data_IF_853885695294
#
_entry.id   IF_853885695294
#
_cell.length_a   1.000
_cell.length_b   1.000
_cell.length_c   1.000
_cell.angle_alpha   90.00
_cell.angle_beta   90.00
_cell.angle_gamma   90.00
#
_symmetry.space_group_name_H-M   'P 1'
#
loop_
_entity.id
_entity.type
_entity.pdbx_description
1 polymer ?
#
# COMPACT_ATOMS: atom_id res chain seq x y z
N UNK A 1 -34.08 32.38 -10.44
CA UNK A 1 -33.93 31.61 -9.43
C UNK A 1 -33.36 29.85 -10.11
N UNK A 2 -31.93 29.49 -9.54
CA UNK A 2 -31.00 28.70 -10.66
C UNK A 2 -30.84 28.17 -9.01
N UNK A 3 -31.30 27.12 -8.67
CA UNK A 3 -31.28 25.82 -7.71
C UNK A 3 -29.89 25.37 -7.98
N UNK A 4 -28.94 25.46 -8.03
CA UNK A 4 -27.44 24.49 -8.41
C UNK A 4 -27.54 23.52 -7.06
N UNK A 5 -26.93 22.08 -7.51
CA UNK A 5 -27.23 21.18 -6.43
C UNK A 5 -26.10 21.01 -5.71
N UNK A 6 -25.43 20.12 -4.79
CA UNK A 6 -24.13 20.32 -3.89
C UNK A 6 -23.05 19.49 -4.22
N UNK A 7 -22.28 19.40 -3.88
CA UNK A 7 -20.90 19.44 -4.49
C UNK A 7 -20.54 17.49 -4.34
N UNK A 8 -19.66 16.84 -4.75
CA UNK A 8 -19.33 15.56 -3.84
C UNK A 8 -18.13 15.68 -3.96
N UNK A 9 -17.41 15.60 -3.09
CA UNK A 9 -15.99 15.44 -2.45
C UNK A 9 -15.19 14.13 -2.45
N UNK A 10 -13.95 13.75 -3.53
CA UNK A 10 -13.40 13.05 -2.69
C UNK A 10 -12.44 13.11 -1.79
N UNK A 11 -13.01 12.78 -0.72
CA UNK A 11 -11.74 12.62 0.79
C UNK A 11 -10.72 11.81 0.12
N UNK A 12 -9.61 12.72 0.62
CA UNK A 12 -8.31 12.75 0.91
C UNK A 12 -7.08 13.97 1.30
N UNK A 13 -7.82 14.77 2.47
CA UNK A 13 -7.21 15.79 2.98
C UNK A 13 -6.52 15.41 4.37
N UNK A 14 -5.08 14.88 3.95
CA UNK A 14 -4.11 15.01 5.51
C UNK A 14 -3.09 15.53 5.88
N UNK A 15 -3.23 16.46 6.38
CA UNK A 15 -2.47 17.92 6.73
C UNK A 15 -2.05 18.99 5.19
N UNK A 16 -3.29 19.87 5.26
CA UNK A 16 -2.89 20.79 4.35
C UNK A 16 -3.14 21.94 6.33
N UNK A 17 -1.40 21.60 6.64
CA UNK A 17 -1.00 22.87 7.72
C UNK A 17 -1.42 24.11 7.39
N UNK A 18 -2.27 24.57 8.06
CA UNK A 18 -3.25 26.42 7.76
C UNK A 18 -1.95 27.05 9.00
N UNK A 19 -1.21 27.14 8.89
CA UNK A 19 -0.50 28.26 8.74
C UNK A 19 1.22 28.06 8.43
N UNK A 20 1.45 29.70 7.35
CA UNK A 20 2.96 29.54 6.89
C UNK A 20 4.25 29.01 7.51
N UNK A 21 4.53 28.62 7.62
CA UNK A 21 5.61 27.79 8.11
C UNK A 21 6.19 27.50 6.44
N UNK A 22 7.00 28.30 6.13
CA UNK A 22 8.01 28.73 4.60
C UNK A 22 9.18 27.95 4.67
N UNK A 23 9.44 26.81 5.73
CA UNK A 23 10.30 25.95 5.62
C UNK A 23 10.07 24.41 5.53
N UNK A 24 9.10 24.28 5.83
CA UNK A 24 8.58 23.13 4.40
C UNK A 24 8.72 22.76 3.30
N UNK A 25 8.40 23.94 2.57
CA UNK A 25 9.38 23.99 1.10
C UNK A 25 10.21 23.49 0.62
N UNK A 26 11.33 23.63 1.92
CA UNK A 26 12.87 23.28 1.64
C UNK A 26 13.25 21.69 2.54
N UNK A 27 12.17 21.26 2.65
CA UNK A 27 12.13 19.69 3.15
C UNK A 27 12.21 18.55 2.07
N UNK A 28 12.73 17.51 2.23
CA UNK A 28 12.92 16.66 1.08
C UNK A 28 11.91 15.84 1.63
N UNK A 29 10.59 15.15 0.83
CA UNK A 29 9.87 14.26 0.79
C UNK A 29 10.47 12.63 1.23
N UNK A 30 11.32 12.48 0.88
CA UNK A 30 12.09 11.22 1.04
C UNK A 30 12.73 11.07 2.56
N UNK A 31 13.75 12.01 2.98
CA UNK A 31 14.81 11.74 4.05
C UNK A 31 13.48 12.73 5.24
N UNK A 32 13.07 13.25 4.89
CA UNK A 32 12.70 14.53 5.81
C UNK A 32 13.01 15.52 6.69
N UNK A 33 14.29 15.72 5.81
CA UNK A 33 15.18 16.83 5.97
C UNK A 33 15.53 17.53 5.20
N UNK A 34 15.72 18.51 5.59
CA UNK A 34 16.37 19.92 4.44
C UNK A 34 17.08 19.48 3.44
N UNK A 35 16.56 19.73 2.52
CA UNK A 35 17.00 19.47 0.85
C UNK A 35 18.37 19.57 0.68
N UNK A 36 19.14 18.64 0.62
CA UNK A 36 20.86 18.89 0.12
C UNK A 36 21.20 18.46 -1.21
N UNK A 37 21.35 19.60 -1.92
CA UNK A 37 21.56 19.05 -3.53
C UNK A 37 20.01 18.93 -4.02
N UNK A 38 19.72 20.01 -4.26
CA UNK A 38 18.30 20.14 -5.07
C UNK A 38 18.11 19.21 -6.62
N UNK A 39 17.37 17.85 -6.75
CA UNK A 39 17.60 18.10 -8.24
C UNK A 39 16.13 18.17 -8.42
N UNK A 40 15.33 18.08 -9.37
CA UNK A 40 14.23 17.93 -9.86
C UNK A 40 14.06 17.29 -10.89
N UNK A 41 12.80 16.24 -10.69
CA UNK A 41 12.29 15.47 -11.72
C UNK A 41 11.58 16.39 -12.78
N UNK A 42 10.87 15.55 -14.28
CA UNK A 42 10.08 16.14 -14.88
C UNK A 42 9.33 16.65 -14.89
N UNK A 43 8.59 16.21 -13.78
CA UNK A 43 7.23 16.50 -13.07
C UNK A 43 7.43 17.95 -12.08
N UNK A 44 8.49 18.05 -11.88
CA UNK A 44 8.18 19.70 -11.24
C UNK A 44 8.96 19.29 -9.50
N UNK A 45 8.70 18.26 -9.46
CA UNK A 45 8.89 18.25 -7.73
C UNK A 45 10.72 17.98 -7.80
N UNK A 46 10.75 18.72 -6.28
CA UNK A 46 12.42 18.60 -5.95
C UNK A 46 13.10 17.72 -4.74
N UNK A 47 13.76 16.98 -4.76
CA UNK A 47 14.65 15.97 -3.49
C UNK A 47 16.09 16.37 -3.24
N UNK A 48 16.19 15.73 -2.65
CA UNK A 48 17.61 15.62 -2.45
C UNK A 48 18.71 14.83 -3.55
N UNK A 49 19.79 15.02 -4.11
CA UNK A 49 20.29 13.68 -5.08
C UNK A 49 20.21 12.44 -4.79
N UNK A 50 21.16 12.12 -3.71
CA UNK A 50 21.17 10.96 -3.40
C UNK A 50 20.02 9.85 -3.02
N UNK A 51 18.61 11.02 -2.35
CA UNK A 51 17.00 10.53 -1.91
C UNK A 51 16.73 9.98 -3.77
N UNK A 52 16.36 11.00 -4.73
CA UNK A 52 15.53 10.90 -5.79
C UNK A 52 16.42 9.45 -6.43
N UNK A 53 17.60 9.97 -6.25
CA UNK A 53 18.63 8.75 -7.27
C UNK A 53 18.47 6.85 -6.59
N UNK A 54 18.19 6.87 -5.20
CA UNK A 54 18.14 5.42 -5.11
C UNK A 54 16.69 5.17 -4.71
N UNK A 55 15.86 6.03 -4.81
CA UNK A 55 14.38 6.27 -5.51
C UNK A 55 14.21 5.55 -6.50
N UNK A 56 14.74 6.12 -7.49
CA UNK A 56 14.62 5.98 -9.16
C UNK A 56 15.43 4.30 -9.40
N UNK A 57 16.19 3.74 -8.94
CA UNK A 57 17.28 2.51 -8.82
C UNK A 57 15.99 1.64 -8.34
N UNK A 58 14.96 1.56 -7.48
CA UNK A 58 13.82 0.76 -6.82
C UNK A 58 12.66 1.17 -7.56
N UNK A 59 12.22 1.97 -8.07
CA UNK A 59 10.53 2.52 -8.47
C UNK A 59 11.00 3.36 -9.68
N UNK A 60 10.45 3.42 -10.71
CA UNK A 60 10.45 4.58 -11.92
C UNK A 60 9.62 5.64 -11.76
N UNK A 61 8.99 6.28 -10.78
CA UNK A 61 8.01 6.70 -10.67
C UNK A 61 8.27 8.12 -9.42
N UNK A 62 7.46 9.49 -9.67
CA UNK A 62 8.11 10.10 -9.00
C UNK A 62 7.75 9.62 -7.34
N UNK A 63 8.17 9.83 -5.73
CA UNK A 63 8.02 9.60 -4.85
C UNK A 63 6.58 10.38 -4.51
N UNK A 64 6.49 11.55 -5.10
CA UNK A 64 5.25 12.56 -4.47
C UNK A 64 4.19 12.62 -5.26
N UNK A 65 3.97 12.36 -6.59
CA UNK A 65 3.11 11.75 -7.79
C UNK A 65 3.02 11.26 -8.58
N UNK A 66 4.23 9.79 -8.21
CA UNK A 66 3.80 8.86 -8.99
C UNK A 66 3.93 8.70 -10.50
N UNK A 67 4.37 10.31 -11.19
CA UNK A 67 4.70 10.71 -12.31
C UNK A 67 5.89 9.46 -12.76
N UNK A 68 5.63 9.32 -13.89
CA UNK A 68 6.73 7.97 -14.38
C UNK A 68 7.80 8.95 -14.94
N UNK A 69 8.95 8.44 -14.71
CA UNK A 69 10.49 8.62 -14.46
C UNK A 69 11.18 8.09 -15.29
N UNK A 70 11.05 7.84 -16.84
CA UNK A 70 11.53 6.78 -18.07
C UNK A 70 13.22 6.85 -17.70
N UNK A 71 13.99 7.69 -17.61
CA UNK A 71 15.86 7.46 -17.19
C UNK A 71 16.24 8.63 -16.23
N UNK A 72 16.82 8.19 -15.35
CA UNK A 72 17.89 9.07 -14.22
C UNK A 72 18.66 9.97 -15.01
N UNK A 73 18.86 9.96 -16.07
CA UNK A 73 19.17 11.53 -17.08
C UNK A 73 18.50 12.52 -16.81
N UNK A 74 16.72 12.03 -17.09
CA UNK A 74 16.15 13.28 -16.66
C UNK A 74 15.59 14.13 -14.96
N UNK A 75 16.71 13.93 -14.24
CA UNK A 75 17.33 14.61 -12.84
C UNK A 75 17.68 15.64 -13.34
N UNK A 76 17.27 17.06 -13.29
CA UNK A 76 17.99 18.10 -13.33
C UNK A 76 17.95 18.96 -12.05
N UNK A 77 19.47 19.42 -12.39
CA UNK A 77 19.60 20.13 -10.62
C UNK A 77 18.99 21.25 -10.41
N UNK A 78 18.46 21.60 -9.48
CA UNK A 78 17.36 22.83 -9.35
C UNK A 78 18.00 24.01 -8.56
N UNK A 79 19.20 24.66 -9.46
CA UNK A 79 19.71 26.07 -8.33
C UNK A 79 18.94 26.93 -7.91
N UNK A 80 17.71 27.06 -8.65
CA UNK A 80 17.36 28.11 -7.19
C UNK A 80 16.85 28.03 -6.05
N UNK A 81 16.20 26.50 -5.94
CA UNK A 81 16.07 26.04 -4.79
C UNK A 81 17.06 25.83 -4.03
N UNK A 82 18.43 25.57 -3.97
CA UNK A 82 19.56 25.81 -3.66
C UNK A 82 19.66 26.40 -3.16
N UNK A 83 19.94 27.81 -4.22
CA UNK A 83 19.89 29.33 -3.54
C UNK A 83 18.89 29.67 -2.49
N UNK A 84 18.06 29.25 -2.79
CA UNK A 84 17.12 29.64 -1.92
C UNK A 84 16.93 28.88 -0.01
N UNK A 85 17.80 27.62 -0.38
CA UNK A 85 17.30 26.94 1.24
C UNK A 85 19.49 27.60 1.42
N UNK A 86 19.98 28.27 0.74
CA UNK A 86 21.48 28.37 1.53
C UNK A 86 20.84 30.01 1.91
N UNK A 87 19.92 30.77 1.37
CA UNK A 87 19.56 32.01 2.02
C UNK A 87 18.91 31.69 3.04
N UNK A 88 18.26 30.41 3.41
CA UNK A 88 16.93 30.44 4.17
C UNK A 88 18.13 29.86 5.60
N UNK A 89 19.05 29.06 5.18
CA UNK A 89 20.12 28.38 6.34
C UNK A 89 20.37 29.84 7.08
N UNK A 90 21.02 31.21 6.12
CA UNK A 90 21.64 31.63 6.66
C UNK A 90 20.97 32.99 7.53
N UNK A 91 19.57 32.86 7.23
CA UNK A 91 18.73 33.72 7.83
C UNK A 91 18.28 33.43 8.93
N UNK A 92 18.24 31.81 9.05
CA UNK A 92 17.88 31.12 10.70
C UNK A 92 19.14 31.24 11.04
N UNK A 93 20.22 30.99 10.48
CA UNK A 93 21.71 31.36 11.71
C UNK A 93 22.05 32.92 12.04
N UNK A 94 21.70 34.10 11.17
CA UNK A 94 21.54 35.22 11.96
C UNK A 94 20.31 35.44 12.73
N UNK A 95 19.13 34.38 12.80
CA UNK A 95 17.98 34.62 13.48
C UNK A 95 18.55 34.16 14.74
N UNK A 96 19.17 32.95 14.64
CA UNK A 96 19.74 31.85 15.92
C UNK A 96 20.41 33.69 16.94
N UNK A 97 21.61 34.18 15.78
CA UNK A 97 22.55 35.11 16.84
C UNK A 97 21.55 36.09 16.94
N UNK A 98 20.47 36.40 16.57
CA UNK A 98 19.93 37.58 17.14
C UNK A 98 18.69 36.92 18.14
N UNK A 99 17.93 35.63 18.08
CA UNK A 99 17.58 35.04 18.78
C UNK A 99 18.14 35.01 20.61
N UNK A 100 19.35 34.82 20.51
CA UNK A 100 20.28 35.01 21.26
C UNK A 100 20.05 36.29 22.82
N UNK A 101 19.62 37.16 21.79
CA UNK A 101 19.41 38.78 22.27
C UNK A 101 17.57 38.77 22.63
N UNK A 102 16.52 37.87 22.05
CA UNK A 102 15.36 38.14 22.11
C UNK A 102 14.74 36.73 22.21
N UNK A 103 15.24 35.82 22.39
CA UNK A 103 13.73 34.06 22.94
C UNK A 103 13.66 34.74 24.34
N UNK A 104 12.43 35.11 24.75
CA UNK A 104 11.07 34.42 24.94
C UNK A 104 11.50 34.19 26.61
N UNK A 105 11.02 35.33 27.08
CA UNK A 105 10.03 35.47 28.77
C UNK A 105 10.55 34.57 30.25
N UNK A 106 11.55 33.38 29.83
CA UNK A 106 11.46 32.33 30.55
C UNK A 106 12.91 32.26 30.62
N UNK A 107 12.79 31.37 29.71
CA UNK A 107 14.20 30.85 29.20
C UNK A 107 15.22 32.26 28.85
N UNK A 108 14.99 33.26 28.46
CA UNK A 108 15.86 34.35 28.03
C UNK A 108 16.42 35.30 29.57
N UNK A 109 15.40 35.25 30.58
CA UNK A 109 15.65 35.49 31.84
C UNK A 109 16.83 34.30 32.09
N UNK A 110 16.95 33.23 32.67
CA UNK A 110 17.98 32.30 32.47
C UNK A 110 19.25 32.41 32.34
N UNK A 111 19.53 33.20 30.72
CA UNK A 111 20.24 33.32 30.03
C UNK A 111 21.15 34.60 30.15
N UNK A 112 20.05 35.84 30.62
CA UNK A 112 20.41 37.00 30.83
C UNK A 112 20.92 36.89 32.66
N UNK A 113 20.33 36.00 33.09
CA UNK A 113 20.81 36.15 34.88
C UNK A 113 22.43 35.26 34.68
N UNK A 114 22.83 34.52 33.63
CA UNK A 114 24.23 33.71 33.71
C UNK A 114 24.40 34.98 33.13
N UNK A 115 24.02 35.62 32.00
CA UNK A 115 25.43 36.88 31.20
C UNK A 115 25.63 37.92 32.14
N UNK A 116 24.45 37.96 33.38
CA UNK A 116 24.84 39.71 34.34
C UNK A 116 25.71 38.73 34.89
N UNK A 117 25.44 37.85 35.95
CA UNK A 117 26.43 36.94 36.74
C UNK A 117 28.00 36.87 36.38
N UNK A 118 28.33 36.79 35.03
CA UNK A 118 29.29 36.47 33.90
C UNK A 118 29.93 37.99 34.01
N UNK A 119 29.05 39.49 33.84
CA UNK A 119 29.17 40.04 33.86
C UNK A 119 29.72 41.08 34.89
N UNK A 120 29.12 40.95 36.18
CA UNK A 120 29.37 41.83 37.27
C UNK A 120 30.71 41.26 38.23
N UNK A 121 31.18 39.95 37.97
CA UNK A 121 31.80 39.58 39.08
C UNK A 121 33.29 39.08 38.62
N UNK A 122 33.65 40.99 37.66
CA UNK A 122 34.88 40.39 36.93
C UNK A 122 36.33 40.44 38.12
N UNK A 123 36.26 40.36 39.06
CA UNK A 123 37.60 40.58 40.84
C UNK A 123 37.53 39.09 41.01
N UNK A 124 36.37 38.21 40.79
CA UNK A 124 36.33 36.81 41.67
C UNK A 124 36.47 35.82 40.87
N UNK A 125 36.17 35.99 39.47
CA UNK A 125 36.24 34.90 38.35
C UNK A 125 37.69 34.50 37.89
N UNK A 126 38.10 33.84 38.68
CA UNK A 126 39.73 32.94 38.26
C UNK A 126 39.22 32.35 37.01
N UNK A 127 40.46 31.61 36.22
CA UNK A 127 40.47 30.96 35.25
C UNK A 127 40.13 29.54 35.55
N UNK A 128 40.32 29.02 37.00
CA UNK A 128 40.00 27.52 37.08
C UNK A 128 38.74 27.32 37.74
N UNK A 129 37.71 28.59 38.01
CA UNK A 129 36.33 28.90 38.15
C UNK A 129 35.67 28.77 37.20
N UNK A 130 36.32 29.03 35.72
CA UNK A 130 35.95 29.06 34.40
C UNK A 130 35.84 28.26 33.61
N UNK A 131 37.00 27.39 33.78
CA UNK A 131 37.51 26.18 33.29
C UNK A 131 36.37 25.21 33.91
N UNK A 132 36.17 25.15 35.42
CA UNK A 132 34.69 24.03 36.05
C UNK A 132 33.57 24.31 35.29
N UNK A 133 33.48 25.63 35.09
CA UNK A 133 31.70 26.03 34.33
C UNK A 133 31.90 25.54 33.14
N UNK A 134 32.83 25.57 32.39
CA UNK A 134 33.22 24.88 31.22
C UNK A 134 32.95 23.02 30.92
N UNK A 135 33.64 23.04 32.22
CA UNK A 135 33.18 21.33 32.46
C UNK A 135 32.07 20.42 32.68
N UNK A 136 30.99 21.36 33.55
CA UNK A 136 29.94 21.63 34.32
C UNK A 136 29.30 21.73 32.82
N UNK A 137 28.96 23.08 32.23
CA UNK A 137 28.51 22.98 30.91
C UNK A 137 28.26 21.37 29.94
N UNK A 138 29.50 20.88 29.42
CA UNK A 138 29.71 19.81 28.62
C UNK A 138 29.51 18.43 29.56
N UNK A 139 29.73 18.58 30.64
CA UNK A 139 28.69 17.33 31.30
C UNK A 139 27.45 17.23 31.02
N UNK A 140 26.86 18.43 30.94
CA UNK A 140 25.47 18.59 30.83
C UNK A 140 24.70 18.46 29.98
N UNK A 141 25.85 19.28 28.85
CA UNK A 141 25.27 18.64 27.63
C UNK A 141 25.23 17.25 27.11
N UNK A 142 26.18 16.80 27.50
CA UNK A 142 26.55 15.13 27.36
C UNK A 142 25.30 14.36 27.48
N UNK A 143 24.50 14.86 29.14
CA UNK A 143 23.95 14.24 29.64
C UNK A 143 22.64 14.31 29.34
N UNK A 144 22.25 15.24 28.27
CA UNK A 144 20.86 15.87 27.52
C UNK A 144 21.38 14.96 26.03
N UNK A 145 22.13 15.31 25.84
CA UNK A 145 22.08 13.98 24.33
C UNK A 145 21.67 12.67 24.53
N UNK A 146 22.37 12.41 25.67
CA UNK A 146 22.11 10.52 26.15
C UNK A 146 20.99 11.07 26.53
N UNK A 147 19.84 11.29 27.24
CA UNK A 147 18.45 11.57 27.37
C UNK A 147 17.95 11.60 26.27
N UNK A 148 17.67 12.35 25.21
CA UNK A 148 17.44 12.19 23.97
C UNK A 148 17.64 11.06 23.28
N UNK A 149 19.05 10.87 23.11
CA UNK A 149 19.26 9.34 22.69
C UNK A 149 18.15 8.15 23.05
N UNK A 150 18.12 8.19 24.39
CA UNK A 150 17.47 7.52 25.12
C UNK A 150 15.99 7.19 24.86
N UNK A 151 15.56 8.41 24.23
CA UNK A 151 13.82 8.29 24.22
C UNK A 151 13.59 8.17 23.19
N UNK A 152 14.79 8.57 21.94
CA UNK A 152 14.46 8.27 20.66
C UNK A 152 14.72 6.10 20.56
N UNK A 153 15.09 5.91 21.14
CA UNK A 153 15.60 4.15 21.28
C UNK A 153 14.55 3.54 21.96
N UNK A 154 13.90 4.37 22.82
CA UNK A 154 12.25 3.92 23.60
C UNK A 154 11.26 3.86 22.93
N UNK A 155 11.29 5.10 21.75
CA UNK A 155 10.26 5.16 21.12
C UNK A 155 9.76 4.17 19.78
N UNK A 156 11.52 3.54 19.53
CA UNK A 156 11.75 2.90 18.42
C UNK A 156 11.45 1.42 19.08
N UNK A 157 11.69 1.24 20.35
CA UNK A 157 11.57 -0.24 20.89
C UNK A 157 9.89 -0.82 20.79
N UNK A 158 8.97 0.87 21.49
CA UNK A 158 7.92 0.67 21.51
C UNK A 158 7.16 0.56 20.16
N UNK A 159 7.50 0.83 19.38
CA UNK A 159 7.05 0.80 17.21
C UNK A 159 7.82 -0.91 17.62
N UNK A 160 8.71 -1.39 17.24
CA UNK A 160 8.95 -2.48 17.41
C UNK A 160 8.28 -3.34 17.90
N UNK A 161 7.98 -3.14 19.05
CA UNK A 161 7.02 -4.11 19.75
C UNK A 161 5.41 -4.33 19.85
N UNK A 162 4.98 -3.29 19.38
CA UNK A 162 3.59 -2.72 18.55
C UNK A 162 3.45 -3.59 17.31
N UNK A 163 4.74 -3.46 16.62
CA UNK A 163 4.68 -4.06 14.85
C UNK A 163 4.95 -6.00 15.15
N UNK A 164 6.09 -6.31 16.30
CA UNK A 164 6.02 -7.45 16.33
C UNK A 164 4.27 -8.11 16.97
N UNK A 165 3.60 -7.76 17.89
CA UNK A 165 2.46 -8.06 18.40
C UNK A 165 1.15 -7.95 16.89
N UNK A 166 1.56 -7.08 16.20
CA UNK A 166 0.27 -6.89 14.97
C UNK A 166 0.47 -8.07 14.20
N UNK A 167 1.83 -8.37 13.51
CA UNK A 167 2.40 -9.61 13.01
C UNK A 167 2.09 -10.88 13.66
N UNK A 168 2.01 -11.09 15.21
CA UNK A 168 1.82 -11.71 15.91
C UNK A 168 0.23 -12.34 15.81
N UNK A 169 -1.03 -11.22 15.80
CA UNK A 169 -2.29 -11.35 15.49
C UNK A 169 -2.21 -11.62 14.25
N UNK A 170 -1.68 -11.50 13.57
CA UNK A 170 -2.15 -11.86 11.55
C UNK A 170 -1.74 -13.10 11.49
N UNK A 171 -0.65 -13.68 12.14
CA UNK A 171 -0.10 -14.96 12.06
C UNK A 171 -1.42 -16.01 12.46
N UNK A 172 -1.81 -15.57 13.92
CA UNK A 172 -2.60 -15.89 14.56
C UNK A 172 -3.94 -16.34 13.66
N UNK A 173 -4.66 -15.01 13.21
CA UNK A 173 -5.62 -15.10 12.30
C UNK A 173 -5.40 -15.68 11.03
N UNK A 174 -4.40 -15.97 10.28
CA UNK A 174 -4.51 -16.60 9.36
C UNK A 174 -4.01 -18.22 9.54
N UNK A 175 -3.63 -18.52 11.14
CA UNK A 175 -3.67 -20.10 11.21
C UNK A 175 -5.12 -20.22 11.44
N UNK A 176 -5.91 -19.84 12.32
CA UNK A 176 -7.63 -19.81 12.13
C UNK A 176 -8.14 -20.06 10.89
N UNK A 177 -7.86 -19.19 9.81
CA UNK A 177 -8.59 -19.08 8.35
C UNK A 177 -8.00 -20.56 7.88
N UNK A 178 -6.82 -20.84 8.13
CA UNK A 178 -5.93 -21.94 7.47
C UNK A 178 -6.67 -22.90 8.15
N UNK A 179 -7.03 -23.17 9.63
CA UNK A 179 -7.54 -24.58 10.57
C UNK A 179 -8.91 -24.68 10.02
N UNK A 180 -9.83 -23.77 9.58
CA UNK A 180 -11.25 -23.79 9.10
C UNK A 180 -11.21 -24.61 7.64
N UNK A 181 -9.99 -23.99 6.68
CA UNK A 181 -9.99 -24.27 5.19
C UNK A 181 -9.74 -25.67 5.34
N UNK A 182 -8.89 -26.26 6.20
CA UNK A 182 -8.34 -27.78 6.04
C UNK A 182 -9.24 -28.58 6.72
N UNK A 183 -10.35 -28.02 7.51
CA UNK A 183 -11.21 -28.91 8.06
C UNK A 183 -12.47 -29.25 7.36
N UNK A 184 -12.56 -28.13 6.16
CA UNK A 184 -13.73 -28.27 5.06
C UNK A 184 -12.97 -28.74 4.32
N UNK A 185 -11.78 -29.04 3.86
CA UNK A 185 -11.42 -29.58 2.35
C UNK A 185 -11.74 -31.21 2.74
N UNK A 186 -11.38 -31.02 4.04
CA UNK A 186 -11.51 -32.81 4.66
C UNK A 186 -12.71 -33.15 4.82
N UNK A 187 -13.99 -32.49 4.95
CA UNK A 187 -15.01 -32.81 4.80
C UNK A 187 -15.95 -32.82 3.57
N UNK A 188 -15.50 -31.80 1.95
CA UNK A 188 -15.42 -31.93 0.93
C UNK A 188 -14.63 -33.63 0.77
N UNK A 189 -13.56 -33.69 0.59
CA UNK A 189 -13.12 -34.91 0.95
C UNK A 189 -14.33 -36.42 0.79
N UNK A 190 -14.32 -36.20 2.47
CA UNK A 190 -15.51 -37.12 2.73
C UNK A 190 -16.96 -37.63 1.81
N UNK A 191 -17.42 -36.33 1.51
CA UNK A 191 -18.56 -35.96 1.03
C UNK A 191 -18.58 -36.69 -0.70
N UNK A 192 -17.13 -36.43 -0.96
CA UNK A 192 -16.98 -36.73 -2.55
C UNK A 192 -16.83 -38.37 -2.81
N UNK A 193 -16.73 -38.65 -1.85
CA UNK A 193 -16.86 -40.26 -1.95
C UNK A 193 -15.07 -40.45 -2.03
N UNK A 194 -13.87 -39.61 -2.24
CA UNK A 194 -12.67 -40.49 -3.07
C UNK A 194 -12.06 -41.25 -1.46
N UNK A 195 -12.75 -41.40 -0.18
CA UNK A 195 -11.80 -42.54 0.47
C UNK A 195 -11.69 -43.88 0.04
N UNK A 196 -10.36 -43.67 -1.07
CA UNK A 196 -9.82 -45.25 -0.81
C UNK A 196 -9.41 -45.25 0.44
N UNK A 197 -9.26 -46.72 1.01
CA UNK A 197 -8.82 -46.97 1.99
C UNK A 197 -7.16 -47.22 1.73
N UNK A 198 -6.10 -46.25 2.59
CA UNK A 198 -4.94 -47.44 2.49
C UNK A 198 -4.56 -48.11 3.03
N UNK A 199 -4.48 -49.15 2.38
CA UNK A 199 -4.12 -50.69 3.01
C UNK A 199 -2.56 -50.74 2.82
N UNK A 200 -1.84 -50.61 4.20
CA UNK A 200 -0.42 -50.58 4.54
C UNK A 200 -0.11 -52.13 4.05
N UNK A 201 0.42 -52.57 3.40
CA UNK A 201 2.15 -53.43 3.58
C UNK A 201 2.16 -53.82 1.83
N UNK A 202 3.19 -54.01 2.02
CA UNK A 202 4.30 -54.58 0.73
C UNK A 202 4.79 -53.41 0.10
N UNK A 203 6.30 -52.92 0.79
CA UNK A 203 7.91 -53.48 -0.38
C UNK A 203 7.61 -52.42 -1.76
N UNK A 204 8.51 -51.53 -1.16
CA UNK A 204 9.67 -50.90 -1.90
C UNK A 204 10.20 -51.97 -3.74
N UNK A 205 10.06 -51.27 -4.71
CA UNK A 205 11.39 -50.84 -5.46
C UNK A 205 10.99 -49.66 -6.25
N UNK A 206 12.19 -48.87 -6.03
CA UNK A 206 13.13 -47.90 -6.29
C UNK A 206 12.83 -47.32 -7.79
N UNK A 207 12.86 -45.91 -8.05
CA UNK A 207 12.61 -45.24 -9.12
C UNK A 207 13.56 -44.74 -9.51
N UNK A 208 14.38 -45.21 -10.47
CA UNK A 208 15.35 -44.23 -11.36
C UNK A 208 14.83 -43.34 -12.48
N UNK A 209 15.07 -42.54 -12.30
CA UNK A 209 15.08 -41.49 -13.78
C UNK A 209 15.21 -41.78 -15.09
N UNK A 210 15.20 -41.82 -16.01
CA UNK A 210 15.23 -40.94 -16.79
C UNK A 210 14.77 -39.62 -17.67
N UNK A 211 14.82 -38.93 -18.12
CA UNK A 211 14.85 -38.02 -19.21
C UNK A 211 15.81 -38.26 -20.31
N UNK A 212 15.43 -38.13 -21.55
CA UNK A 212 14.59 -38.02 -22.94
C UNK A 212 14.90 -38.25 -23.86
N UNK A 213 14.22 -37.82 -24.77
CA UNK A 213 14.06 -37.78 -26.29
C UNK A 213 13.69 -39.22 -27.04
N UNK A 214 12.58 -38.83 -27.89
CA UNK A 214 13.07 -38.80 -29.53
C UNK A 214 11.41 -38.54 -30.43
N UNK A 215 11.36 -37.19 -30.98
CA UNK A 215 10.84 -37.00 -32.13
C UNK A 215 9.50 -37.70 -32.71
N UNK A 216 8.41 -37.16 -33.68
CA UNK A 216 8.14 -37.24 -35.02
C UNK A 216 7.11 -35.79 -34.74
N UNK A 217 7.51 -34.48 -35.82
CA UNK A 217 6.89 -34.34 -36.74
C UNK A 217 5.27 -34.42 -37.45
N UNK A 218 4.70 -33.65 -37.44
CA UNK A 218 3.60 -33.17 -38.29
C UNK A 218 4.02 -31.64 -38.94
N UNK A 219 3.48 -31.50 -40.04
CA UNK A 219 3.84 -30.21 -40.90
C UNK A 219 2.83 -29.13 -40.60
N UNK A 220 3.13 -27.79 -41.01
CA UNK A 220 2.09 -26.86 -40.76
C UNK A 220 2.71 -26.15 -42.21
N UNK A 221 1.77 -25.77 -43.20
CA UNK A 221 1.64 -25.36 -44.15
C UNK A 221 0.87 -24.27 -44.29
N UNK A 222 0.48 -22.86 -43.67
CA UNK A 222 -0.04 -21.67 -44.02
C UNK A 222 -0.82 -21.96 -45.36
N UNK A 223 -2.01 -21.36 -45.56
CA UNK A 223 -2.66 -20.47 -46.15
C UNK A 223 -3.79 -19.33 -45.58
N UNK A 224 -3.67 -18.11 -45.52
CA UNK A 224 -4.99 -17.21 -44.82
C UNK A 224 -5.31 -16.74 -45.89
N UNK A 225 -6.63 -16.68 -46.21
CA UNK A 225 -8.12 -15.67 -46.91
C UNK A 225 -9.03 -15.35 -46.37
N UNK A 226 -9.82 -14.13 -47.53
CA UNK A 226 -10.82 -13.68 -45.94
C UNK A 226 -11.98 -14.07 -46.41
N UNK A 227 -12.92 -13.16 -45.98
CA UNK A 227 -14.57 -13.32 -45.62
C UNK A 227 -15.37 -12.93 -46.86
N UNK A 228 -15.84 -14.07 -47.59
CA UNK A 228 -16.31 -13.97 -48.58
C UNK A 228 -18.37 -14.07 -48.21
N UNK A 229 -18.74 -13.28 -48.31
CA UNK A 229 -20.37 -13.36 -48.04
C UNK A 229 -21.34 -14.26 -49.23
N UNK A 230 -22.11 -14.89 -48.33
CA UNK A 230 -23.23 -15.46 -48.94
C UNK A 230 -23.65 -16.75 -47.59
N UNK A 231 -25.17 -17.09 -47.12
CA UNK A 231 -25.60 -17.76 -45.82
C UNK A 231 -26.06 -19.52 -46.96
N UNK A 232 -25.88 -19.75 -46.40
CA UNK A 232 -27.33 -21.22 -45.99
C UNK A 232 -27.18 -21.73 -44.59
N UNK A 233 -28.42 -21.70 -43.93
CA UNK A 233 -28.69 -22.60 -42.90
C UNK A 233 -27.99 -24.18 -42.96
N UNK A 234 -27.27 -23.91 -41.53
CA UNK A 234 -27.49 -25.05 -40.57
C UNK A 234 -26.88 -25.02 -39.24
N UNK A 235 -28.45 -24.02 -38.66
CA UNK A 235 -27.72 -23.69 -37.13
C UNK A 235 -28.17 -25.42 -36.39
N UNK A 236 -26.37 -25.51 -35.89
CA UNK A 236 -26.19 -26.44 -34.70
C UNK A 236 -26.75 -25.63 -33.53
N UNK A 237 -28.04 -25.61 -32.86
CA UNK A 237 -28.08 -25.49 -31.35
C UNK A 237 -27.08 -25.73 -30.81
N UNK A 238 -26.67 -24.87 -30.19
CA UNK A 238 -25.30 -24.90 -28.95
C UNK A 238 -25.60 -25.22 -28.26
N UNK A 239 -25.78 -26.19 -26.95
CA UNK A 239 -27.07 -26.50 -26.01
C UNK A 239 -26.09 -25.53 -24.90
N UNK A 240 -26.65 -24.36 -24.68
CA UNK A 240 -26.61 -23.14 -24.12
C UNK A 240 -26.30 -23.82 -22.65
N UNK A 241 -26.46 -24.71 -22.42
CA UNK A 241 -26.78 -25.07 -20.91
C UNK A 241 -25.75 -25.63 -19.86
N UNK A 242 -24.58 -25.91 -21.06
CA UNK A 242 -23.30 -26.95 -20.39
C UNK A 242 -22.23 -25.66 -20.23
N UNK A 243 -21.77 -25.35 -19.30
CA UNK A 243 -20.78 -24.47 -19.18
C UNK A 243 -19.82 -25.12 -18.42
N UNK A 244 -18.38 -25.24 -19.44
CA UNK A 244 -17.49 -26.23 -19.01
C UNK A 244 -16.41 -26.18 -17.86
N UNK A 245 -16.54 -27.12 -17.37
CA UNK A 245 -15.75 -27.33 -16.04
C UNK A 245 -14.51 -26.33 -16.14
N UNK A 246 -14.11 -26.43 -17.22
CA UNK A 246 -12.48 -25.07 -17.78
C UNK A 246 -13.37 -23.82 -17.35
N UNK A 247 -14.60 -23.25 -18.20
CA UNK A 247 -14.94 -22.08 -17.80
C UNK A 247 -15.63 -21.53 -16.43
N UNK A 248 -16.11 -22.35 -15.74
CA UNK A 248 -16.52 -22.64 -13.89
C UNK A 248 -15.14 -22.37 -13.75
N UNK A 249 -14.32 -22.75 -13.66
CA UNK A 249 -13.08 -22.77 -13.42
C UNK A 249 -12.33 -20.93 -13.34
N UNK A 250 -12.26 -20.85 -14.53
CA UNK A 250 -11.78 -19.46 -14.85
C UNK A 250 -12.73 -18.27 -14.43
N UNK A 251 -13.93 -18.40 -14.21
CA UNK A 251 -14.88 -17.36 -13.13
C UNK A 251 -14.23 -17.30 -12.08
N UNK A 252 -14.02 -18.63 -11.49
CA UNK A 252 -13.83 -18.82 -9.94
C UNK A 252 -12.32 -17.91 -9.88
N UNK A 253 -11.09 -18.18 -10.89
CA UNK A 253 -9.78 -17.50 -10.22
C UNK A 253 -10.28 -16.01 -10.85
N UNK A 254 -11.00 -15.36 -10.92
CA UNK A 254 -11.42 -14.43 -11.95
C UNK A 254 -11.76 -13.53 -10.52
N UNK A 255 -12.57 -14.36 -9.89
CA UNK A 255 -13.48 -13.77 -8.65
C UNK A 255 -12.95 -14.25 -7.31
N UNK A 256 -11.27 -14.84 -7.18
CA UNK A 256 -11.28 -15.46 -6.23
C UNK A 256 -11.04 -14.96 -5.21
N UNK A 257 -10.28 -13.48 -4.67
CA UNK A 257 -10.46 -12.73 -3.35
C UNK A 257 -12.16 -12.51 -2.50
N UNK A 258 -13.05 -11.93 -3.88
CA UNK A 258 -14.32 -11.64 -3.34
C UNK A 258 -15.11 -12.87 -2.90
N UNK A 259 -14.88 -14.14 -3.41
CA UNK A 259 -15.25 -15.08 -3.16
C UNK A 259 -14.32 -15.79 -1.64
N UNK A 260 -13.48 -15.36 -2.01
CA UNK A 260 -12.42 -15.80 -0.15
C UNK A 260 -13.12 -15.14 0.61
N UNK A 261 -13.41 -13.68 0.57
CA UNK A 261 -13.87 -12.96 1.75
C UNK A 261 -15.40 -13.51 1.83
N UNK A 262 -16.18 -13.64 0.82
CA UNK A 262 -17.42 -14.20 0.90
C UNK A 262 -17.34 -15.33 1.75
N UNK A 263 -16.87 -16.25 1.48
CA UNK A 263 -16.24 -17.85 1.83
C UNK A 263 -15.97 -17.38 3.61
N UNK A 264 -14.83 -16.79 3.89
CA UNK A 264 -14.61 -16.10 5.46
C UNK A 264 -15.84 -15.38 6.12
N UNK A 265 -16.67 -14.92 5.59
CA UNK A 265 -17.56 -13.98 6.36
C UNK A 265 -19.02 -15.02 6.83
N UNK A 266 -18.96 -15.53 5.47
CA UNK A 266 -20.09 -16.97 5.96
C UNK A 266 -19.79 -18.43 7.30
N UNK A 267 -18.20 -18.25 7.22
CA UNK A 267 -18.14 -19.26 8.00
C UNK A 267 -17.32 -19.28 9.41
N UNK A 268 -16.99 -17.42 9.43
CA UNK A 268 -16.01 -17.03 10.68
C UNK A 268 -16.75 -16.21 11.29
N UNK A 269 -18.49 -15.67 11.07
CA UNK A 269 -19.45 -15.52 11.79
C UNK A 269 -19.31 -16.23 12.56
N UNK A 270 -19.41 -15.55 14.13
CA UNK A 270 -19.01 -15.61 15.58
C UNK A 270 -20.20 -16.45 16.09
N UNK A 271 -20.25 -17.75 16.19
CA UNK A 271 -21.70 -18.44 16.62
C UNK A 271 -20.47 -19.91 17.14
N UNK A 272 -21.03 -20.39 18.46
CA UNK A 272 -20.52 -21.06 19.20
C UNK A 272 -20.79 -22.84 18.96
N UNK A 273 -21.53 -23.29 17.80
CA UNK A 273 -22.23 -24.25 17.50
C UNK A 273 -22.07 -24.93 16.26
N UNK A 274 -21.55 -26.32 16.97
CA UNK A 274 -20.90 -27.57 15.61
C UNK A 274 -21.64 -27.88 14.63
N UNK A 275 -22.96 -27.89 15.31
CA UNK A 275 -23.79 -28.49 14.36
C UNK A 275 -24.31 -27.39 13.04
N UNK A 276 -23.99 -25.92 13.33
CA UNK A 276 -24.12 -24.69 12.07
C UNK A 276 -22.82 -24.78 11.04
N UNK A 277 -21.55 -25.21 11.56
CA UNK A 277 -20.51 -25.30 10.43
C UNK A 277 -20.97 -25.92 9.41
N UNK A 278 -21.45 -27.14 9.81
CA UNK A 278 -21.94 -27.88 8.42
C UNK A 278 -23.14 -26.96 7.48
N UNK A 279 -23.95 -26.37 8.08
CA UNK A 279 -25.19 -25.51 7.39
C UNK A 279 -24.03 -24.35 6.86
N UNK A 280 -23.17 -24.02 7.09
CA UNK A 280 -22.69 -23.41 6.65
C UNK A 280 -21.84 -23.40 5.42
N UNK A 281 -21.37 -24.34 5.28
CA UNK A 281 -20.33 -24.80 4.36
C UNK A 281 -21.40 -25.01 3.07
N UNK A 282 -22.78 -25.80 3.34
CA UNK A 282 -23.35 -26.16 2.31
C UNK A 282 -24.21 -24.37 1.73
N UNK A 283 -24.17 -23.78 2.39
CA UNK A 283 -25.09 -22.28 2.37
C UNK A 283 -23.57 -21.92 1.05
N UNK A 284 -22.73 -21.55 1.52
CA UNK A 284 -21.35 -20.86 0.54
C UNK A 284 -21.44 -22.20 -0.52
N UNK A 285 -21.83 -23.59 -0.37
CA UNK A 285 -21.27 -24.23 -2.05
C UNK A 285 -22.48 -24.11 -2.93
N UNK A 286 -24.02 -24.00 -2.38
CA UNK A 286 -24.70 -23.35 -2.98
C UNK A 286 -24.78 -21.71 -3.63
N UNK A 287 -24.30 -20.87 -2.97
CA UNK A 287 -24.09 -19.75 -3.43
C UNK A 287 -22.96 -19.77 -4.54
N UNK A 288 -21.70 -20.98 -4.00
CA UNK A 288 -20.96 -20.97 -5.62
C UNK A 288 -21.13 -22.02 -6.96
N UNK A 289 -22.51 -22.80 -6.59
CA UNK A 289 -22.71 -23.30 -7.54
C UNK A 289 -23.98 -21.93 -8.59
N UNK A 290 -24.51 -21.09 -7.85
CA UNK A 290 -25.26 -20.42 -8.88
C UNK A 290 -23.93 -19.21 -9.39
N UNK A 291 -23.38 -18.83 -8.42
CA UNK A 291 -22.08 -18.11 -8.84
C UNK A 291 -21.44 -18.58 -10.58
N UNK A 292 -21.73 -20.12 -10.73
CA UNK A 292 -20.59 -20.77 -10.83
C UNK A 292 -21.13 -21.51 -12.36
N UNK A 293 -22.75 -21.35 -11.77
CA UNK A 293 -24.28 -22.09 -13.34
C UNK A 293 -23.62 -21.13 -14.57
N UNK A 294 -23.90 -20.03 -14.64
CA UNK A 294 -24.30 -19.26 -15.63
C UNK A 294 -23.19 -18.86 -16.16
N UNK A 295 -22.78 -18.79 -17.43
CA UNK A 295 -21.82 -17.62 -18.30
C UNK A 295 -21.94 -16.23 -18.90
N UNK A 296 -23.75 -16.27 -18.82
CA UNK A 296 -23.96 -15.13 -19.74
C UNK A 296 -25.37 -14.51 -19.45
N UNK A 297 -26.01 -13.42 -19.61
CA UNK A 297 -27.04 -13.08 -19.92
C UNK A 297 -27.36 -12.90 -21.19
N UNK A 298 -28.42 -13.17 -22.03
CA UNK A 298 -28.67 -13.28 -23.35
C UNK A 298 -29.82 -12.36 -23.05
N UNK A 299 -30.01 -11.00 -23.77
CA UNK A 299 -31.41 -9.82 -23.90
C UNK A 299 -32.17 -11.03 -24.93
N UNK A 300 -33.27 -11.01 -23.98
CA UNK A 300 -34.50 -11.79 -24.78
C UNK A 300 -34.98 -10.84 -25.55
N UNK A 301 -35.23 -9.89 -25.15
CA UNK A 301 -35.69 -8.81 -25.89
C UNK A 301 -35.44 -7.20 -25.54
N UNK A 302 -34.93 -6.03 -26.12
CA UNK A 302 -34.48 -5.12 -26.29
C UNK A 302 -35.81 -4.42 -26.40
N UNK A 303 -36.37 -3.73 -26.04
CA UNK A 303 -37.31 -2.48 -25.81
C UNK A 303 -36.38 -1.29 -26.83
N UNK A 304 -36.65 -0.98 -27.49
CA UNK A 304 -36.57 0.23 -28.98
C UNK A 304 -37.50 1.11 -28.29
N UNK A 305 -36.58 1.75 -27.54
CA UNK A 305 -37.68 3.42 -27.40
C UNK A 305 -37.39 4.34 -28.42
N UNK A 306 -36.73 3.65 -29.51
CA UNK A 306 -36.19 4.87 -30.60
C UNK A 306 -37.29 4.49 -31.68
N UNK A 307 -38.47 4.59 -31.58
CA UNK A 307 -38.84 5.03 -33.35
C UNK A 307 -40.26 5.56 -33.10
N UNK A 308 -40.63 6.62 -32.53
CA UNK A 308 -41.74 7.57 -31.91
C UNK A 308 -41.38 8.69 -31.78
N UNK A 309 -40.99 9.44 -33.04
CA UNK A 309 -41.12 11.03 -32.69
C UNK A 309 -42.60 11.88 -32.12
N UNK A 310 -43.34 10.85 -32.41
CA UNK A 310 -44.69 11.16 -31.56
C UNK A 310 -45.89 10.43 -30.60
N UNK A 311 -44.82 9.55 -29.70
CA UNK A 311 -46.16 8.98 -28.79
C UNK A 311 -45.27 9.34 -27.45
N UNK A 312 -45.64 10.32 -26.87
CA UNK A 312 -45.87 10.75 -25.16
C UNK A 312 -45.79 9.27 -24.51
N UNK A 313 -45.31 8.25 -23.68
CA UNK A 313 -45.32 7.66 -22.71
C UNK A 313 -44.31 7.95 -21.91
N UNK A 314 -44.27 8.56 -20.43
CA UNK A 314 -44.09 8.22 -19.82
C UNK A 314 -43.88 7.73 -19.06
N UNK A 315 -43.03 6.61 -18.33
CA UNK A 315 -43.48 5.65 -17.73
C UNK A 315 -42.12 5.84 -16.01
N UNK A 316 -42.68 6.72 -15.69
CA UNK A 316 -41.77 7.15 -14.24
C UNK A 316 -41.83 5.59 -13.19
N UNK A 317 -41.03 4.81 -12.90
CA UNK A 317 -40.95 4.73 -11.86
C UNK A 317 -39.61 4.12 -11.65
#
# INVERSE_FOLDING_TARGET
GSRKRPLLTPLCNGLINSYEDKSNDFVCPICFDMIEEAYMTKCGHSFCYKCIHQSLEDNNRCPKCNYVVDNIDHLYPNFLVNELILKQKQRSEEKRLKLDHSVSSTNGHRWQIIQDLLGTDQDNLDLANVNLMLELLVQKKKQLEAESHAAQLQILMEFLKVARRNKREQLEQIQKELSVLEEDIKRVEEMSGLYSPVSEDSTVPQFEAPSPSHSSIIDSTEYSQPPGFSGSSQTKKQPWYNSTLASRRKRLTAHFEDLEQCYFSTRMTRVSDDSRTTSQLDEFQECLSKFTRYNSVRPLATLSYASDLYNGSSIVS
#
